data_IF_519119013511
#
_entry.id   IF_519119013511
#
_cell.length_a   1.000
_cell.length_b   1.000
_cell.length_c   1.000
_cell.angle_alpha   90.00
_cell.angle_beta   90.00
_cell.angle_gamma   90.00
#
_symmetry.space_group_name_H-M   'P 1'
#
loop_
_entity.id
_entity.type
_entity.pdbx_description
1 polymer ?
#
# COMPACT_ATOMS: atom_id res chain seq x y z
N UNK A 1 1.67 34.59 47.58
CA UNK A 1 0.50 33.02 46.99
C UNK A 1 0.93 33.59 45.50
N UNK A 2 1.36 32.91 44.21
CA UNK A 2 1.34 33.11 43.33
C UNK A 2 -0.13 32.32 43.03
N UNK A 3 -0.75 32.70 41.65
CA UNK A 3 -1.43 32.38 40.79
C UNK A 3 -1.17 31.16 39.74
N UNK A 4 -1.92 30.23 39.76
CA UNK A 4 -1.47 29.10 38.54
C UNK A 4 -2.38 29.53 37.46
N UNK A 5 -1.54 29.96 36.35
CA UNK A 5 -2.20 29.99 35.13
C UNK A 5 -2.28 29.26 35.14
N UNK A 6 -3.97 28.39 34.62
CA UNK A 6 -4.11 27.64 33.94
C UNK A 6 -4.35 27.38 32.50
N UNK A 7 -3.46 26.88 31.76
CA UNK A 7 -3.09 26.84 30.25
C UNK A 7 -3.80 26.23 29.98
N UNK A 8 -5.43 26.21 29.49
CA UNK A 8 -6.31 25.47 28.56
C UNK A 8 -5.49 24.82 27.41
N UNK A 9 -5.15 24.09 27.45
CA UNK A 9 -4.59 23.27 25.95
C UNK A 9 -6.00 22.98 25.04
N UNK A 10 -6.47 24.00 24.38
CA UNK A 10 -7.52 23.93 23.12
C UNK A 10 -7.30 22.83 21.81
N UNK A 11 -7.55 21.35 22.02
CA UNK A 11 -7.26 20.34 21.24
C UNK A 11 -8.46 20.62 20.18
N UNK A 12 -7.81 21.12 18.99
CA UNK A 12 -8.75 21.83 18.15
C UNK A 12 -9.21 20.10 17.52
N UNK A 13 -10.48 20.21 17.56
CA UNK A 13 -11.61 18.91 16.77
C UNK A 13 -10.56 17.87 16.19
N UNK A 14 -10.27 18.84 14.94
CA UNK A 14 -9.85 18.92 13.47
C UNK A 14 -8.18 17.76 14.11
N UNK A 15 -6.96 17.76 15.50
CA UNK A 15 -6.17 16.90 15.37
C UNK A 15 -6.52 15.76 15.68
N UNK A 16 -7.58 15.75 16.59
CA UNK A 16 -8.56 14.80 16.76
C UNK A 16 -8.81 13.63 15.67
N UNK A 17 -9.33 14.19 15.01
CA UNK A 17 -10.01 13.56 13.32
C UNK A 17 -8.53 13.19 12.44
N UNK A 18 -7.55 13.72 12.68
CA UNK A 18 -6.64 13.34 12.00
C UNK A 18 -5.78 12.10 12.44
N UNK A 19 -5.74 12.29 13.61
CA UNK A 19 -4.96 11.27 14.25
C UNK A 19 -6.25 9.74 14.15
N UNK A 20 -7.12 9.99 13.81
CA UNK A 20 -8.51 8.88 13.32
C UNK A 20 -8.19 8.10 12.26
N UNK A 21 -7.72 8.91 11.28
CA UNK A 21 -8.00 8.33 9.73
C UNK A 21 -6.37 7.81 9.53
N UNK A 22 -5.55 7.66 10.44
CA UNK A 22 -4.10 6.51 10.94
C UNK A 22 -4.57 5.35 11.64
N UNK A 23 -5.94 5.07 10.97
CA UNK A 23 -6.50 3.83 11.99
C UNK A 23 -5.47 2.17 11.42
N UNK A 24 -4.39 2.11 11.87
CA UNK A 24 -3.65 0.80 11.74
C UNK A 24 -4.32 0.22 12.54
N UNK A 25 -5.23 -1.22 11.70
CA UNK A 25 -5.70 -2.08 12.39
C UNK A 25 -4.91 -3.21 12.22
N UNK A 26 -3.66 -3.81 12.92
CA UNK A 26 -3.18 -5.27 13.34
C UNK A 26 -4.25 -6.40 13.86
N UNK A 27 -3.96 -7.09 12.88
CA UNK A 27 -4.65 -8.42 13.12
C UNK A 27 -4.07 -8.92 14.34
N UNK A 28 -4.46 -8.40 15.72
CA UNK A 28 -4.05 -8.91 16.83
C UNK A 28 -4.73 -10.44 16.56
N UNK A 29 -4.70 -11.46 17.75
CA UNK A 29 -5.72 -12.81 18.11
C UNK A 29 -7.04 -12.76 17.68
N UNK A 30 -7.76 -11.54 17.25
CA UNK A 30 -9.06 -11.31 17.09
C UNK A 30 -9.17 -11.60 15.75
N UNK A 31 -10.26 -12.12 15.34
CA UNK A 31 -10.74 -12.22 13.55
C UNK A 31 -11.11 -10.43 12.76
N UNK A 32 -10.63 -10.66 11.62
CA UNK A 32 -10.33 -8.93 11.65
C UNK A 32 -11.58 -8.97 10.18
N UNK A 33 -11.50 -10.06 9.67
CA UNK A 33 -12.79 -9.97 8.68
C UNK A 33 -13.75 -11.34 8.76
N UNK A 34 -14.74 -10.93 8.42
CA UNK A 34 -15.93 -11.53 8.67
C UNK A 34 -16.76 -11.82 6.69
N UNK A 35 -16.27 -12.51 6.13
CA UNK A 35 -17.18 -12.37 5.18
C UNK A 35 -16.61 -11.25 4.00
N UNK A 36 -17.61 -9.79 3.56
CA UNK A 36 -17.81 -9.02 2.99
C UNK A 36 -17.30 -7.66 4.21
N UNK A 37 -17.35 -7.75 5.49
CA UNK A 37 -17.27 -6.78 6.80
C UNK A 37 -15.90 -7.01 7.52
N UNK A 38 -15.06 -5.30 7.82
CA UNK A 38 -13.68 -5.97 8.29
C UNK A 38 -14.28 -5.46 9.95
N UNK A 39 -13.63 -5.30 10.74
CA UNK A 39 -13.82 -5.17 12.02
C UNK A 39 -12.90 -3.60 12.59
N UNK A 40 -13.30 -2.64 12.91
CA UNK A 40 -12.84 -1.75 12.85
C UNK A 40 -12.87 -1.15 14.80
N UNK A 41 -11.94 -0.64 15.12
CA UNK A 41 -11.61 -0.24 16.60
C UNK A 41 -12.98 0.06 17.22
N UNK A 42 -13.64 1.42 16.65
CA UNK A 42 -14.85 1.74 17.36
C UNK A 42 -15.73 1.84 16.56
N UNK A 43 -15.68 1.60 15.27
CA UNK A 43 -16.44 1.36 14.22
C UNK A 43 -17.75 0.12 14.25
N UNK A 44 -16.91 -0.85 14.68
CA UNK A 44 -17.36 -1.96 14.75
C UNK A 44 -17.07 -2.83 13.48
N UNK A 45 -18.05 -3.38 13.18
CA UNK A 45 -18.01 -4.22 11.65
C UNK A 45 -19.25 -3.52 10.51
N UNK A 46 -17.45 -2.85 9.74
CA UNK A 46 -18.35 -2.37 8.20
C UNK A 46 -18.14 -3.21 7.17
N UNK A 47 -19.04 -2.88 6.29
CA UNK A 47 -18.95 -4.02 4.96
C UNK A 47 -18.09 -2.80 4.07
N UNK A 48 -17.53 -3.80 3.43
CA UNK A 48 -16.30 -3.24 2.57
C UNK A 48 -16.73 -3.64 0.71
N UNK A 49 -16.61 -3.08 -0.06
CA UNK A 49 -16.31 -3.83 -1.72
C UNK A 49 -14.85 -4.64 -1.72
N UNK A 50 -14.69 -5.48 -1.92
CA UNK A 50 -13.87 -6.38 -2.14
C UNK A 50 -12.95 -6.42 -3.34
N UNK A 51 -11.62 -5.93 -3.89
CA UNK A 51 -11.27 -5.44 -5.45
C UNK A 51 -10.74 -6.37 -5.69
N UNK A 52 -10.39 -7.56 -4.98
CA UNK A 52 -10.06 -8.70 -5.15
C UNK A 52 -9.89 -9.87 -3.90
N UNK A 53 -10.35 -11.31 -4.20
CA UNK A 53 -9.95 -12.07 -3.31
C UNK A 53 -8.88 -12.66 -3.05
N UNK A 54 -8.95 -12.72 -1.55
CA UNK A 54 -8.06 -12.65 -0.93
C UNK A 54 -7.19 -14.20 -1.38
N UNK A 55 -5.60 -14.68 -1.88
CA UNK A 55 -5.81 -15.82 -2.30
C UNK A 55 -5.74 -16.73 -0.60
N UNK A 56 -5.52 -17.79 -0.84
CA UNK A 56 -5.41 -19.15 0.16
C UNK A 56 -3.98 -18.87 0.57
N UNK A 57 -3.81 -19.28 1.80
CA UNK A 57 -2.39 -19.43 2.61
C UNK A 57 -1.99 -18.35 2.51
N UNK A 58 -2.38 -16.84 2.73
CA UNK A 58 -2.34 -15.80 3.23
C UNK A 58 -3.26 -14.83 4.24
N UNK A 59 -2.42 -14.70 5.49
CA UNK A 59 -2.90 -14.08 6.51
C UNK A 59 -2.79 -12.79 6.54
N UNK A 60 -4.05 -12.11 7.16
CA UNK A 60 -3.53 -10.13 7.15
C UNK A 60 -2.99 -9.97 8.22
N UNK A 61 -2.20 -9.55 8.06
CA UNK A 61 -1.27 -8.78 9.70
C UNK A 61 -1.68 -7.31 10.03
N UNK A 62 -2.10 -6.59 8.35
CA UNK A 62 -2.14 -5.03 8.83
C UNK A 62 -3.54 -4.77 8.00
N UNK A 63 -4.49 -3.79 8.58
CA UNK A 63 -5.55 -3.29 7.58
C UNK A 63 -5.33 -1.30 8.01
N UNK A 64 -5.55 -0.97 6.78
CA UNK A 64 -5.76 0.83 7.08
C UNK A 64 -6.50 1.20 6.09
N UNK A 65 -6.99 2.34 7.00
CA UNK A 65 -8.07 3.12 6.19
C UNK A 65 -7.19 3.99 5.14
N UNK A 66 -6.98 4.63 3.88
CA UNK A 66 -6.54 5.45 3.80
C UNK A 66 -7.81 6.34 2.82
N UNK A 67 -7.91 7.66 2.76
CA UNK A 67 -9.12 9.03 1.98
C UNK A 67 -7.68 9.02 0.83
N UNK A 68 -8.75 8.66 -0.08
CA UNK A 68 -8.54 9.27 -1.59
C UNK A 68 -9.93 10.11 -2.11
N UNK A 69 -9.14 11.18 -2.94
CA UNK A 69 -10.03 11.81 -3.85
C UNK A 69 -11.69 11.18 -4.10
N UNK A 70 -11.03 9.96 -4.67
CA UNK A 70 -12.60 9.24 -5.02
C UNK A 70 -13.03 8.07 -3.82
N UNK A 71 -13.00 8.47 -2.56
CA UNK A 71 -13.19 7.96 -1.29
C UNK A 71 -12.89 7.21 -0.53
N UNK A 72 -12.75 6.41 0.25
CA UNK A 72 -12.47 5.55 1.48
C UNK A 72 -11.99 4.47 0.81
N UNK A 73 -11.04 4.01 1.00
CA UNK A 73 -10.09 2.69 1.04
C UNK A 73 -9.40 2.14 1.74
N UNK A 74 -9.69 0.51 2.03
CA UNK A 74 -8.95 -0.43 2.95
C UNK A 74 -8.04 -0.89 1.89
N UNK A 75 -7.00 -0.43 2.84
CA UNK A 75 -5.78 -1.03 2.23
C UNK A 75 -4.87 -1.99 3.21
N UNK A 76 -4.70 -3.59 2.62
CA UNK A 76 -4.47 -4.76 3.36
C UNK A 76 -2.94 -5.17 2.72
N UNK A 77 -2.47 -5.94 4.56
CA UNK A 77 -1.29 -5.80 3.90
C UNK A 77 -1.42 -7.39 4.15
N UNK A 78 -1.04 -8.28 3.38
CA UNK A 78 -0.62 -10.03 3.28
C UNK A 78 0.37 -10.61 4.06
N UNK A 79 0.25 -11.44 5.05
CA UNK A 79 1.86 -12.38 4.94
C UNK A 79 1.17 -13.58 4.51
N UNK A 80 2.21 -14.41 3.73
CA UNK A 80 2.30 -15.86 3.27
C UNK A 80 3.35 -16.79 3.73
N UNK A 81 3.35 -17.50 5.00
CA UNK A 81 4.58 -18.19 5.18
C UNK A 81 4.87 -19.37 4.06
N UNK A 82 5.60 -18.39 2.77
CA UNK A 82 6.50 -19.28 2.29
C UNK A 82 7.90 -19.66 2.86
N UNK A 83 8.29 -21.32 2.79
CA UNK A 83 9.73 -21.18 3.01
C UNK A 83 9.88 -21.22 1.41
N UNK A 84 10.89 -19.72 0.88
CA UNK A 84 12.10 -19.63 0.33
C UNK A 84 13.42 -20.55 0.60
N UNK A 85 13.35 -21.41 -0.43
CA UNK A 85 14.44 -22.26 -0.06
C UNK A 85 15.65 -21.76 -0.73
N UNK A 86 16.85 -21.66 0.73
CA UNK A 86 18.21 -20.91 1.04
C UNK A 86 18.90 -22.10 -0.06
N UNK A 87 18.86 -22.43 -1.25
CA UNK A 87 19.72 -22.90 -2.35
C UNK A 87 20.88 -22.13 -2.64
N UNK A 88 22.32 -22.46 -2.22
CA UNK A 88 23.29 -21.57 -2.21
C UNK A 88 23.13 -21.57 -3.62
N UNK A 89 23.66 -20.43 -4.90
CA UNK A 89 23.19 -20.35 -6.16
C UNK A 89 24.57 -20.98 -7.01
N UNK A 90 23.74 -22.01 -7.58
CA UNK A 90 24.96 -22.93 -8.34
C UNK A 90 24.51 -22.62 -9.47
N UNK A 91 25.40 -22.78 -10.40
CA UNK A 91 25.16 -23.02 -11.95
C UNK A 91 25.95 -21.95 -12.60
N UNK A 92 25.42 -21.92 -14.40
CA UNK A 92 26.29 -20.04 -14.82
C UNK A 92 26.02 -19.04 -14.30
N UNK A 93 26.76 -18.23 -13.75
CA UNK A 93 26.09 -16.95 -13.36
C UNK A 93 25.71 -16.24 -14.31
N UNK A 94 24.59 -15.88 -14.83
CA UNK A 94 24.04 -14.57 -15.52
C UNK A 94 23.97 -13.38 -14.82
N UNK A 95 24.33 -12.49 -15.59
CA UNK A 95 24.41 -10.79 -15.09
C UNK A 95 22.91 -10.46 -15.96
N UNK A 96 22.43 -9.69 -15.47
CA UNK A 96 21.03 -9.13 -15.84
C UNK A 96 21.13 -7.59 -15.70
N UNK A 97 21.24 -6.88 -16.49
CA UNK A 97 20.55 -5.50 -16.77
C UNK A 97 19.45 -5.01 -17.39
N UNK A 98 18.85 -3.73 -16.84
CA UNK A 98 17.47 -3.47 -17.05
C UNK A 98 18.03 -1.99 -17.01
N UNK A 99 17.90 -2.05 -18.37
CA UNK A 99 18.22 -0.44 -19.62
C UNK A 99 16.89 -0.01 -20.08
N UNK A 100 16.77 1.36 -20.35
CA UNK A 100 15.94 2.23 -20.34
C UNK A 100 15.76 2.02 -22.23
N UNK A 101 16.61 1.41 -23.15
CA UNK A 101 16.82 1.09 -24.22
C UNK A 101 16.78 -0.23 -24.32
N UNK A 102 16.95 -1.02 -24.02
CA UNK A 102 16.65 -2.51 -23.77
C UNK A 102 16.26 -3.19 -22.41
N UNK A 103 15.08 -3.20 -22.27
CA UNK A 103 14.32 -4.01 -21.27
C UNK A 103 15.20 -4.69 -20.28
N UNK A 104 15.85 -5.82 -21.33
CA UNK A 104 16.89 -6.61 -19.90
C UNK A 104 17.69 -7.22 -21.02
N UNK A 105 18.62 -7.15 -20.64
CA UNK A 105 20.10 -7.97 -20.92
C UNK A 105 21.02 -8.87 -20.51
N UNK A 106 21.30 -9.39 -20.78
CA UNK A 106 21.72 -10.71 -20.48
C UNK A 106 23.22 -10.87 -20.70
N UNK A 107 24.47 -11.57 -19.49
CA UNK A 107 25.92 -11.93 -20.37
C UNK A 107 25.81 -13.03 -20.91
N UNK A 108 24.76 -13.27 -21.13
CA UNK A 108 24.53 -15.05 -22.59
C UNK A 108 24.17 -14.36 -23.41
N UNK A 109 23.73 -13.22 -24.05
CA UNK A 109 23.57 -12.06 -24.99
C UNK A 109 22.27 -12.15 -25.70
N UNK A 110 21.26 -12.71 -24.17
CA UNK A 110 19.73 -12.25 -24.54
C UNK A 110 19.68 -10.99 -24.52
N UNK A 111 18.83 -10.33 -25.41
CA UNK A 111 18.25 -9.15 -25.13
C UNK A 111 16.85 -8.81 -25.61
N UNK A 112 16.08 -8.45 -24.55
CA UNK A 112 14.66 -8.21 -24.83
C UNK A 112 14.48 -6.55 -25.09
N UNK A 113 14.07 -6.49 -25.92
CA UNK A 113 13.62 -5.26 -26.34
C UNK A 113 12.39 -4.10 -25.66
N UNK A 114 12.43 -2.89 -25.44
CA UNK A 114 11.92 -2.28 -24.80
C UNK A 114 10.72 -2.23 -24.96
N UNK A 115 9.26 -2.79 -24.43
CA UNK A 115 7.92 -2.49 -25.08
C UNK A 115 7.45 -0.98 -24.76
N UNK A 116 7.32 -0.10 -25.87
CA UNK A 116 6.86 1.56 -26.06
C UNK A 116 5.61 1.86 -25.81
N UNK A 117 4.82 0.41 -25.38
CA UNK A 117 3.19 0.95 -25.36
C UNK A 117 2.96 2.06 -23.64
N UNK A 118 4.04 1.35 -22.61
CA UNK A 118 4.41 1.89 -21.74
C UNK A 118 4.37 3.62 -21.62
N UNK A 119 5.34 3.97 -22.67
CA UNK A 119 6.03 5.59 -22.63
C UNK A 119 4.64 6.54 -23.41
N UNK A 120 3.64 5.78 -23.67
CA UNK A 120 2.76 6.36 -24.19
C UNK A 120 1.57 7.07 -22.97
N UNK A 121 1.14 5.47 -22.34
CA UNK A 121 0.22 5.76 -20.78
C UNK A 121 1.06 7.06 -19.81
N UNK A 122 2.58 6.81 -19.91
CA UNK A 122 3.31 7.55 -18.74
C UNK A 122 3.18 8.93 -19.43
N UNK A 123 3.16 8.98 -20.52
CA UNK A 123 2.64 10.84 -21.10
C UNK A 123 1.57 11.33 -20.84
N UNK A 124 0.55 10.15 -20.80
CA UNK A 124 -0.67 10.78 -20.70
C UNK A 124 -0.81 10.71 -19.01
N UNK A 125 -0.07 10.52 -18.00
CA UNK A 125 -0.10 10.07 -16.69
C UNK A 125 0.53 12.08 -16.41
N UNK A 126 1.52 12.37 -16.72
CA UNK A 126 2.18 13.64 -16.90
C UNK A 126 1.64 14.70 -17.15
N UNK A 127 1.11 14.31 -18.30
CA UNK A 127 0.26 15.73 -19.10
C UNK A 127 -1.34 15.72 -18.19
N UNK A 128 -1.84 15.14 -17.31
CA UNK A 128 -3.11 14.86 -16.48
C UNK A 128 -2.68 15.55 -15.15
N UNK A 129 -1.38 15.01 -14.99
CA UNK A 129 -0.99 15.77 -13.01
C UNK A 129 -0.38 16.77 -13.51
N UNK A 130 0.19 17.68 -14.21
CA UNK A 130 0.86 18.66 -14.92
C UNK A 130 -0.66 19.85 -14.84
N UNK A 131 -1.69 19.55 -15.61
CA UNK A 131 -3.17 20.31 -15.42
C UNK A 131 -3.30 20.87 -14.34
N UNK A 132 -3.31 19.27 -13.14
CA UNK A 132 -4.15 19.30 -11.58
C UNK A 132 -2.98 20.49 -10.67
N UNK A 133 -1.62 20.35 -11.36
CA UNK A 133 -1.25 21.47 -10.39
C UNK A 133 -1.25 23.19 -10.29
N UNK A 134 -1.51 23.48 -11.71
CA UNK A 134 -2.39 24.37 -12.75
C UNK A 134 -3.71 24.87 -12.18
N UNK A 135 -4.57 24.23 -11.23
CA UNK A 135 -5.88 24.42 -10.71
C UNK A 135 -5.69 24.61 -9.09
#
# INVERSE_FOLDING_TARGET
>A
MPLSTRTTKKLSATLLLARWLKALIRSGKGQLLKGNQIKLPQLGWLEYVKSREIPDGFVIKQARIVRKASGYFVMMSLECDVSVPDVMPHGHPVGIDLGLDKFVANSDGLVVDRPRFLSSLHRKIKCCNAQRIEM
#
